data_IF_473559159268
#
_entry.id   IF_473559159268
#
_cell.length_a   1.000
_cell.length_b   1.000
_cell.length_c   1.000
_cell.angle_alpha   90.00
_cell.angle_beta   90.00
_cell.angle_gamma   90.00
#
_symmetry.space_group_name_H-M   'P 1'
#
loop_
_entity.id
_entity.type
_entity.pdbx_description
1 polymer ?
#
# COMPACT_ATOMS: atom_id res chain seq x y z
N UNK A 1 36.14 5.76 -9.39
CA UNK A 1 35.01 5.82 -10.13
C UNK A 1 34.46 4.60 -10.61
N UNK A 2 33.64 4.28 -9.66
CA UNK A 2 33.09 3.21 -10.24
C UNK A 2 32.50 2.67 -11.68
N UNK A 3 33.15 2.26 -12.29
CA UNK A 3 32.41 1.77 -14.01
C UNK A 3 31.06 1.19 -13.83
N UNK A 4 30.18 1.89 -14.55
CA UNK A 4 29.02 1.74 -14.94
C UNK A 4 29.12 0.12 -15.73
N UNK A 5 28.77 -1.39 -14.58
CA UNK A 5 28.95 -2.51 -15.25
C UNK A 5 27.65 -2.70 -16.48
N UNK A 6 26.53 -1.70 -16.29
CA UNK A 6 25.56 -2.09 -16.95
C UNK A 6 25.94 -1.89 -18.43
N UNK A 7 26.57 -0.81 -18.95
CA UNK A 7 27.33 -0.71 -20.02
C UNK A 7 27.73 -1.47 -20.73
N UNK A 8 28.67 -2.38 -20.70
CA UNK A 8 29.17 -3.66 -20.57
C UNK A 8 27.79 -5.00 -21.64
N UNK A 9 26.20 -4.57 -21.13
CA UNK A 9 25.74 -5.50 -20.62
C UNK A 9 24.75 -5.61 -22.37
N UNK A 10 24.30 -6.12 -22.96
CA UNK A 10 23.00 -5.64 -24.06
C UNK A 10 22.00 -5.33 -23.84
N UNK A 11 21.09 -4.80 -24.63
CA UNK A 11 19.92 -4.35 -24.13
C UNK A 11 18.58 -5.19 -23.37
N UNK A 12 18.77 -6.43 -24.37
CA UNK A 12 18.10 -7.92 -23.96
C UNK A 12 18.12 -7.74 -22.31
N UNK A 13 19.24 -8.24 -22.42
CA UNK A 13 19.78 -8.48 -21.16
C UNK A 13 19.10 -7.74 -19.57
N UNK A 14 19.46 -6.23 -19.99
CA UNK A 14 19.05 -5.18 -19.39
C UNK A 14 17.32 -5.63 -19.17
N UNK A 15 16.37 -5.39 -20.22
CA UNK A 15 15.04 -5.94 -20.30
C UNK A 15 15.17 -7.14 -19.70
N UNK A 16 15.69 -8.30 -19.29
CA UNK A 16 15.57 -9.23 -19.07
C UNK A 16 15.32 -9.11 -17.35
N UNK A 17 16.02 -8.41 -16.71
CA UNK A 17 16.59 -8.09 -15.68
C UNK A 17 15.79 -7.29 -15.03
N UNK A 18 15.24 -6.82 -15.66
CA UNK A 18 14.19 -5.58 -15.69
C UNK A 18 12.52 -6.01 -14.93
N UNK A 19 12.22 -7.18 -16.44
CA UNK A 19 11.24 -7.93 -16.30
C UNK A 19 11.09 -9.13 -15.22
N UNK A 20 12.30 -9.74 -14.66
CA UNK A 20 12.30 -10.98 -13.52
C UNK A 20 12.58 -9.71 -12.59
N UNK A 21 12.52 -8.17 -12.05
CA UNK A 21 12.51 -8.10 -11.01
C UNK A 21 11.20 -8.01 -10.41
N UNK A 22 10.79 -8.05 -9.14
CA UNK A 22 9.46 -8.13 -8.81
C UNK A 22 9.01 -7.47 -8.18
N UNK A 23 9.55 -6.20 -7.50
CA UNK A 23 8.93 -4.95 -7.23
C UNK A 23 9.16 -3.85 -7.67
N UNK A 24 8.11 -2.34 -7.08
CA UNK A 24 8.60 -1.28 -7.55
C UNK A 24 9.97 -0.44 -7.13
N UNK A 25 10.47 -1.03 -5.88
CA UNK A 25 11.89 -1.23 -5.64
C UNK A 25 13.17 -1.12 -6.89
N UNK A 26 12.72 -2.36 -6.69
CA UNK A 26 14.48 -2.74 -7.78
C UNK A 26 14.13 -2.38 -9.03
N UNK A 27 12.94 -1.80 -9.87
CA UNK A 27 12.75 -1.36 -10.98
C UNK A 27 13.23 -0.21 -10.95
N UNK A 28 12.54 1.23 -9.58
CA UNK A 28 13.05 2.20 -9.42
C UNK A 28 14.59 2.42 -9.09
N UNK A 29 15.57 0.94 -8.69
CA UNK A 29 16.38 1.24 -7.98
C UNK A 29 17.72 1.02 -9.46
N UNK A 30 17.16 0.27 -10.35
CA UNK A 30 17.63 -0.18 -11.73
C UNK A 30 17.82 1.05 -12.45
N UNK A 31 16.59 2.01 -12.62
CA UNK A 31 16.51 3.25 -13.47
C UNK A 31 17.21 4.22 -12.99
N UNK A 32 17.42 4.38 -11.31
CA UNK A 32 18.77 5.01 -11.08
C UNK A 32 19.97 5.18 -10.55
N UNK A 33 20.52 3.28 -11.01
CA UNK A 33 21.89 3.12 -10.56
C UNK A 33 22.62 3.18 -12.50
N UNK A 34 21.51 3.17 -13.65
CA UNK A 34 22.40 3.67 -14.39
C UNK A 34 21.42 4.12 -15.74
N UNK A 35 22.43 5.54 -16.36
CA UNK A 35 21.68 5.91 -17.33
C UNK A 35 21.51 5.44 -18.62
N UNK A 36 22.48 4.36 -18.46
CA UNK A 36 22.40 3.52 -19.89
C UNK A 36 20.98 2.66 -19.76
N UNK A 37 20.74 2.10 -18.38
CA UNK A 37 19.87 0.98 -18.11
C UNK A 37 18.68 1.81 -18.13
N UNK A 38 18.39 2.95 -17.55
CA UNK A 38 17.04 3.93 -18.01
C UNK A 38 16.80 4.22 -19.61
N UNK A 39 17.36 4.43 -20.29
CA UNK A 39 17.83 4.55 -22.01
C UNK A 39 17.22 2.69 -22.56
N UNK A 40 17.41 2.82 -21.87
CA UNK A 40 16.76 0.77 -22.41
C UNK A 40 15.70 1.01 -22.04
N UNK A 41 15.42 0.64 -20.84
CA UNK A 41 14.01 0.53 -19.83
C UNK A 41 13.12 1.48 -20.74
N UNK A 42 13.22 2.28 -21.08
CA UNK A 42 12.28 3.72 -21.45
C UNK A 42 11.28 3.11 -23.07
N UNK A 43 12.04 2.02 -23.48
CA UNK A 43 11.58 1.85 -24.62
C UNK A 43 11.11 0.57 -24.91
N UNK A 44 11.27 -0.38 -23.62
CA UNK A 44 10.42 -0.83 -23.23
C UNK A 44 9.22 -0.75 -21.60
N UNK A 45 9.19 0.06 -21.33
CA UNK A 45 8.52 0.54 -20.21
C UNK A 45 7.25 -0.14 -19.99
N UNK A 46 6.30 0.19 -20.92
CA UNK A 46 5.21 -0.68 -21.04
C UNK A 46 5.33 -1.51 -20.92
N UNK A 47 6.18 -2.63 -21.32
CA UNK A 47 6.41 -3.98 -21.07
C UNK A 47 6.55 -4.67 -20.09
N UNK A 48 7.81 -3.78 -19.24
CA UNK A 48 8.47 -4.11 -18.14
C UNK A 48 7.19 -3.56 -16.72
N UNK A 49 6.35 -3.17 -16.96
CA UNK A 49 5.26 -2.34 -16.39
C UNK A 49 4.04 -3.21 -16.34
N UNK A 50 3.69 -3.57 -16.81
CA UNK A 50 2.69 -4.91 -17.12
C UNK A 50 3.48 -5.81 -16.55
N UNK A 51 4.28 -6.61 -16.79
CA UNK A 51 5.09 -7.87 -16.15
C UNK A 51 5.18 -7.63 -15.01
N UNK A 52 5.56 -6.26 -14.16
CA UNK A 52 5.64 -5.56 -12.83
C UNK A 52 4.30 -6.05 -12.07
N UNK A 53 3.14 -5.54 -12.82
CA UNK A 53 2.10 -5.70 -12.16
C UNK A 53 1.62 -6.82 -12.72
N UNK A 54 1.56 -7.67 -13.15
CA UNK A 54 1.40 -9.06 -13.39
C UNK A 54 2.34 -9.83 -12.43
N UNK A 55 3.20 -9.72 -12.08
CA UNK A 55 4.08 -11.05 -11.38
C UNK A 55 4.42 -10.28 -9.43
N UNK A 56 3.80 -9.14 -9.31
CA UNK A 56 3.91 -9.01 -7.59
C UNK A 56 2.79 -9.19 -6.82
N UNK A 57 3.03 -9.95 -5.74
CA UNK A 57 2.21 -10.42 -5.34
C UNK A 57 0.92 -10.35 -4.53
N UNK A 58 1.46 -8.96 -4.06
CA UNK A 58 0.58 -7.89 -3.34
C UNK A 58 -0.32 -6.85 -5.07
N UNK A 59 -0.08 -7.55 -6.09
CA UNK A 59 -1.41 -6.99 -6.82
C UNK A 59 -1.78 -8.13 -7.46
N UNK A 60 -2.51 -9.14 -6.36
CA UNK A 60 -3.78 -9.25 -6.92
C UNK A 60 -4.83 -7.93 -7.52
N UNK A 61 -5.90 -8.22 -8.62
CA UNK A 61 -6.35 -7.33 -9.48
C UNK A 61 -6.76 -5.74 -8.53
N UNK A 62 -6.38 -6.04 -7.83
CA UNK A 62 -6.92 -4.33 -6.99
C UNK A 62 -5.36 -3.70 -7.01
N UNK A 63 -4.39 -3.66 -7.19
CA UNK A 63 -3.03 -2.99 -6.72
C UNK A 63 -2.91 -2.37 -8.84
N UNK A 64 -2.98 -3.12 -9.85
CA UNK A 64 -3.12 -2.43 -10.91
C UNK A 64 -4.15 -1.58 -11.08
N UNK A 65 -5.43 -1.93 -10.59
CA UNK A 65 -6.80 -0.68 -10.59
C UNK A 65 -5.68 0.52 -9.83
N UNK A 66 -5.01 0.62 -8.49
CA UNK A 66 -4.59 1.74 -8.12
C UNK A 66 -3.67 2.41 -8.64
N UNK A 67 -2.36 1.32 -9.40
CA UNK A 67 -1.43 2.13 -10.25
C UNK A 67 -1.97 2.88 -11.38
N UNK A 68 -2.84 2.48 -12.07
CA UNK A 68 -3.85 2.92 -13.19
C UNK A 68 -4.53 3.98 -13.02
N UNK A 69 -5.21 4.12 -11.26
CA UNK A 69 -6.04 5.23 -10.98
C UNK A 69 -5.14 6.44 -10.66
N UNK A 70 -3.71 6.11 -10.32
CA UNK A 70 -2.03 6.88 -9.96
C UNK A 70 -1.79 7.83 -10.96
N UNK A 71 -1.99 6.98 -12.37
CA UNK A 71 -1.19 7.42 -13.51
C UNK A 71 -2.32 8.58 -14.00
N UNK A 72 -4.00 7.87 -14.08
CA UNK A 72 -5.37 9.23 -14.80
C UNK A 72 -4.91 10.21 -13.73
N UNK A 73 -4.97 10.18 -12.22
CA UNK A 73 -4.95 11.40 -11.89
C UNK A 73 -3.02 12.16 -11.95
N UNK A 74 -2.55 11.74 -12.30
CA UNK A 74 -1.12 12.29 -12.53
C UNK A 74 -1.12 12.92 -14.13
N UNK A 75 -1.99 12.31 -14.78
CA UNK A 75 -1.87 12.63 -16.26
C UNK A 75 -2.13 14.54 -16.40
N UNK A 76 -1.79 15.15 -17.65
CA UNK A 76 -1.60 16.06 -17.60
C UNK A 76 -3.01 16.32 -18.06
N UNK A 77 -3.52 17.94 -17.61
CA UNK A 77 -4.89 18.24 -17.81
C UNK A 77 -6.11 17.69 -16.93
N UNK A 78 -6.12 16.88 -16.32
CA UNK A 78 -6.65 15.41 -14.87
C UNK A 78 -7.68 16.81 -14.47
N UNK A 79 -8.86 16.39 -14.72
CA UNK A 79 -10.33 17.33 -13.90
C UNK A 79 -11.02 16.21 -13.39
N UNK A 80 -11.73 16.95 -12.09
CA UNK A 80 -12.31 15.82 -11.00
C UNK A 80 -13.61 15.35 -11.91
N UNK A 81 -14.15 15.82 -12.69
CA UNK A 81 -15.00 15.80 -13.50
C UNK A 81 -14.46 14.24 -14.35
N UNK A 82 -13.91 13.50 -14.88
CA UNK A 82 -13.09 12.46 -15.27
C UNK A 82 -13.05 11.31 -14.15
N UNK A 83 -13.30 11.83 -12.94
CA UNK A 83 -13.38 10.58 -11.82
C UNK A 83 -15.23 9.88 -12.41
N UNK A 84 -15.98 10.66 -12.47
CA UNK A 84 -17.17 10.69 -12.59
C UNK A 84 -17.34 9.25 -14.08
N UNK A 85 -16.87 10.16 -14.84
CA UNK A 85 -16.61 8.79 -16.26
C UNK A 85 -15.60 7.70 -15.73
N UNK A 86 -14.86 7.77 -14.76
CA UNK A 86 -13.86 6.64 -14.14
C UNK A 86 -15.11 5.62 -13.35
N UNK A 87 -15.54 6.14 -12.65
CA UNK A 87 -16.74 4.94 -12.04
C UNK A 87 -17.65 4.28 -13.12
N UNK A 88 -17.58 5.15 -14.01
CA UNK A 88 -18.72 4.43 -15.37
C UNK A 88 -17.90 3.13 -15.67
N UNK A 89 -16.43 3.43 -16.30
CA UNK A 89 -15.73 2.61 -17.14
C UNK A 89 -14.82 1.94 -16.83
N UNK A 90 -14.60 2.07 -14.94
CA UNK A 90 -13.24 1.20 -14.76
C UNK A 90 -12.41 -0.16 -14.58
N UNK A 91 -13.35 -0.71 -15.78
CA UNK A 91 -12.90 -1.95 -16.37
C UNK A 91 -12.26 -1.97 -18.24
N UNK A 92 -12.21 -0.81 -18.41
CA UNK A 92 -11.54 -0.46 -19.62
C UNK A 92 -9.94 0.19 -19.81
N UNK A 93 -9.62 0.91 -18.26
CA UNK A 93 -8.78 1.44 -18.22
C UNK A 93 -7.06 0.71 -18.56
N UNK A 94 -6.44 1.07 -19.85
CA UNK A 94 -5.21 0.41 -19.79
C UNK A 94 -4.00 1.15 -19.51
N UNK A 95 -3.23 0.56 -19.29
CA UNK A 95 -1.94 1.22 -19.52
C UNK A 95 -1.21 1.61 -20.14
N UNK A 96 -1.88 1.39 -21.72
CA UNK A 96 -1.54 2.09 -23.09
C UNK A 96 -1.91 3.38 -23.07
N UNK A 97 -3.26 3.78 -21.97
CA UNK A 97 -3.69 5.12 -22.35
C UNK A 97 -2.57 6.35 -21.49
N UNK A 98 -1.49 6.15 -21.33
CA UNK A 98 -0.77 6.60 -20.85
C UNK A 98 0.94 6.99 -20.62
N UNK A 99 1.06 8.42 -21.02
CA UNK A 99 2.32 8.08 -21.48
C UNK A 99 3.38 7.69 -20.71
N UNK A 100 4.88 7.44 -21.28
CA UNK A 100 5.94 7.10 -20.41
C UNK A 100 6.21 7.85 -18.99
N UNK A 101 6.12 8.56 -19.46
CA UNK A 101 6.37 10.23 -18.08
C UNK A 101 5.14 10.18 -17.02
N UNK A 102 4.63 9.66 -17.78
CA UNK A 102 3.24 9.68 -16.59
C UNK A 102 3.25 8.05 -15.75
N UNK A 103 3.78 7.09 -16.53
CA UNK A 103 4.19 5.88 -15.88
C UNK A 103 5.47 5.38 -15.36
N UNK A 104 6.23 6.62 -16.13
CA UNK A 104 7.25 5.97 -14.83
C UNK A 104 7.24 6.88 -13.88
N UNK A 105 6.46 8.24 -13.91
CA UNK A 105 6.28 9.00 -12.38
C UNK A 105 5.37 8.17 -11.84
N UNK A 106 4.66 7.12 -11.83
CA UNK A 106 4.14 6.19 -10.94
C UNK A 106 4.75 4.94 -10.32
N UNK A 107 5.47 4.37 -11.41
CA UNK A 107 6.30 3.92 -10.78
C UNK A 107 7.23 4.24 -9.59
N UNK A 108 7.68 5.35 -9.92
CA UNK A 108 8.76 5.84 -8.64
C UNK A 108 7.29 6.30 -7.39
N UNK A 109 6.29 6.38 -7.80
CA UNK A 109 5.01 6.78 -6.33
C UNK A 109 5.12 5.12 -5.83
N UNK A 110 5.13 4.09 -6.54
CA UNK A 110 4.98 2.52 -6.26
C UNK A 110 5.82 2.51 -5.38
N UNK A 111 7.73 2.70 -5.87
CA UNK A 111 8.53 2.07 -4.85
C UNK A 111 8.42 2.85 -3.48
N UNK A 112 8.50 4.13 -3.79
CA UNK A 112 8.08 5.00 -2.26
C UNK A 112 7.05 4.12 -1.45
N UNK A 113 5.84 4.16 -1.92
CA UNK A 113 4.96 2.89 -1.00
C UNK A 113 5.50 1.86 -0.81
N UNK A 114 6.10 0.93 -1.45
CA UNK A 114 6.39 -0.40 -0.99
C UNK A 114 7.33 0.36 -0.11
N UNK A 115 8.74 1.33 0.19
CA UNK A 115 9.21 1.43 1.06
C UNK A 115 8.80 1.89 2.20
N UNK A 116 7.79 2.63 2.01
CA UNK A 116 7.11 3.23 3.29
C UNK A 116 6.09 2.19 4.35
N UNK A 117 5.41 1.54 3.47
CA UNK A 117 4.76 0.12 3.80
C UNK A 117 5.83 -0.86 4.39
N UNK A 118 6.98 -1.05 3.92
CA UNK A 118 7.84 -2.05 4.58
C UNK A 118 8.03 -0.75 6.05
N UNK A 119 8.33 -0.19 6.01
CA UNK A 119 8.77 1.38 7.27
C UNK A 119 7.74 0.96 8.42
N UNK A 120 6.34 1.38 8.11
CA UNK A 120 5.32 0.98 8.05
C UNK A 120 5.01 0.04 9.66
N UNK A 121 5.27 -1.48 8.65
CA UNK A 121 4.82 -2.62 8.77
C UNK A 121 6.37 -2.44 10.52
N UNK A 122 7.31 -2.71 9.89
CA UNK A 122 7.99 -3.09 10.47
C UNK A 122 8.58 -2.18 12.06
N UNK A 123 8.04 -0.98 11.64
CA UNK A 123 7.95 -0.07 12.95
C UNK A 123 6.39 -0.13 14.08
N UNK A 124 5.53 -0.83 13.44
CA UNK A 124 4.10 -1.04 14.36
C UNK A 124 5.02 -2.30 14.93
N UNK A 125 5.12 -2.88 14.55
CA UNK A 125 6.10 -4.82 14.82
C UNK A 125 6.62 -4.18 16.19
N UNK A 126 7.94 -3.15 15.91
CA UNK A 126 8.68 -2.92 17.06
C UNK A 126 7.90 -2.80 18.12
N UNK A 127 7.33 -1.61 18.10
CA UNK A 127 6.01 -0.91 18.72
C UNK A 127 5.17 -2.07 19.90
N UNK A 128 4.83 -2.96 19.19
CA UNK A 128 3.95 -3.85 19.95
C UNK A 128 4.53 -4.51 20.32
N UNK A 129 5.87 -5.29 20.04
CA UNK A 129 6.84 -6.32 20.78
C UNK A 129 7.10 -5.11 21.90
N UNK A 130 7.60 -4.42 21.58
CA UNK A 130 8.30 -3.34 23.00
C UNK A 130 6.98 -3.21 24.21
N UNK A 131 5.75 -2.59 23.24
CA UNK A 131 4.76 -2.37 24.08
C UNK A 131 3.94 -3.29 25.07
N UNK A 132 4.13 -5.16 24.46
CA UNK A 132 3.59 -6.40 25.24
C UNK A 132 4.84 -6.90 26.32
N UNK A 133 6.03 -6.24 26.26
CA UNK A 133 7.44 -6.39 26.59
C UNK A 133 7.23 -6.11 28.20
N UNK A 134 6.79 -4.54 28.19
CA UNK A 134 6.19 -3.60 29.01
C UNK A 134 5.49 -4.19 30.05
N UNK A 135 3.88 -4.53 29.67
CA UNK A 135 3.12 -5.55 30.29
C UNK A 135 3.47 -6.64 30.72
N UNK A 136 4.03 -7.37 30.15
CA UNK A 136 4.16 -9.16 31.00
C UNK A 136 5.28 -8.78 31.36
N UNK A 137 6.32 -7.88 31.40
CA UNK A 137 7.62 -7.93 32.55
C UNK A 137 6.38 -7.74 34.08
N UNK A 138 5.11 -7.06 33.89
CA UNK A 138 4.43 -7.21 35.32
C UNK A 138 3.63 -8.18 35.68
N UNK A 139 3.59 -9.15 34.83
CA UNK A 139 2.93 -10.74 35.38
C UNK A 139 3.37 -11.69 34.62
N UNK A 140 3.88 -12.55 35.34
CA UNK A 140 5.02 -13.36 35.53
C UNK A 140 4.94 -14.82 34.04
N UNK A 141 3.91 -14.69 33.25
CA UNK A 141 4.06 -15.92 32.30
C UNK A 141 5.37 -15.38 31.00
N UNK A 142 6.23 -15.43 31.71
CA UNK A 142 7.77 -15.27 30.34
C UNK A 142 7.56 -16.71 29.57
N UNK A 143 7.36 -17.83 29.14
CA UNK A 143 7.42 -18.82 28.33
C UNK A 143 6.74 -18.39 27.60
N UNK A 144 5.18 -17.77 27.45
CA UNK A 144 4.07 -17.40 26.39
C UNK A 144 4.51 -16.05 25.87
N UNK A 145 5.52 -15.29 26.32
CA UNK A 145 5.87 -14.03 25.77
C UNK A 145 7.04 -14.89 25.02
N UNK A 146 7.73 -15.59 25.50
CA UNK A 146 8.60 -16.18 24.10
C UNK A 146 8.06 -16.67 22.83
N UNK A 147 7.04 -17.70 22.63
CA UNK A 147 6.33 -18.48 21.96
C UNK A 147 5.85 -17.31 21.21
N UNK A 148 5.04 -16.18 21.74
CA UNK A 148 4.62 -15.31 20.84
C UNK A 148 5.44 -13.96 20.04
N UNK A 149 6.40 -13.71 20.79
CA UNK A 149 7.70 -12.98 20.16
C UNK A 149 8.52 -13.32 19.15
N UNK A 150 8.51 -14.97 18.98
CA UNK A 150 9.25 -15.84 17.44
C UNK A 150 7.91 -15.85 16.65
N UNK A 151 6.42 -15.91 16.83
CA UNK A 151 5.58 -15.39 16.07
C UNK A 151 5.76 -13.86 15.25
N UNK A 152 6.07 -13.58 16.07
CA UNK A 152 5.95 -11.95 15.91
C UNK A 152 7.36 -11.17 15.55
N UNK A 153 8.12 -12.16 15.72
CA UNK A 153 9.79 -11.92 14.76
C UNK A 153 9.74 -12.72 13.01
N UNK A 154 8.56 -13.33 13.06
CA UNK A 154 8.53 -14.04 11.95
C UNK A 154 8.46 -12.53 10.51
N UNK A 155 8.27 -13.18 9.62
CA UNK A 155 8.11 -12.24 8.29
C UNK A 155 6.53 -11.83 8.73
N UNK A 156 5.72 -10.59 7.86
CA UNK A 156 4.61 -10.13 7.97
C UNK A 156 3.94 -10.88 7.08
N UNK A 157 2.61 -10.95 8.02
CA UNK A 157 1.98 -11.66 6.82
C UNK A 157 1.29 -11.06 5.60
N UNK A 158 0.95 -11.93 4.20
CA UNK A 158 0.70 -11.58 3.13
C UNK A 158 -0.48 -10.11 3.35
N UNK A 159 -1.43 -10.46 4.28
CA UNK A 159 -2.53 -9.73 4.17
C UNK A 159 -2.19 -8.35 5.02
N UNK A 160 -1.18 -8.22 5.84
CA UNK A 160 -1.19 -7.19 6.74
C UNK A 160 -0.01 -6.41 5.47
N UNK A 161 0.48 -6.77 4.73
CA UNK A 161 1.53 -6.12 3.85
C UNK A 161 0.41 -5.89 3.05
N UNK A 162 -0.44 -6.34 2.39
CA UNK A 162 -1.48 -6.00 0.94
C UNK A 162 -2.45 -4.62 1.83
N UNK A 163 -3.27 -4.97 3.01
CA UNK A 163 -3.46 -3.42 4.01
C UNK A 163 -2.98 -2.24 3.69
N UNK A 164 -1.40 -2.59 4.38
CA UNK A 164 -1.13 -1.20 4.35
C UNK A 164 -0.21 -0.80 3.33
N UNK A 165 -0.08 -1.93 1.93
CA UNK A 165 0.01 -0.66 0.99
C UNK A 165 -1.18 -0.44 0.45
N UNK A 166 -2.00 -1.06 0.25
CA UNK A 166 -3.75 -0.31 -0.29
C UNK A 166 -3.42 0.50 0.31
N UNK A 167 -3.80 0.77 1.97
CA UNK A 167 -3.92 2.39 2.71
C UNK A 167 -3.08 3.61 2.13
N UNK A 168 -2.00 2.85 1.52
CA UNK A 168 -0.91 4.24 1.27
C UNK A 168 -0.96 4.37 -0.29
N UNK A 169 -1.49 3.18 -0.91
CA UNK A 169 -1.90 3.73 -2.42
C UNK A 169 -2.96 4.50 -2.26
N UNK A 170 -4.16 4.20 -1.60
CA UNK A 170 -5.29 5.29 -1.54
C UNK A 170 -5.05 6.78 -1.14
N UNK A 171 -3.77 6.75 -0.29
CA UNK A 171 -3.73 8.36 0.73
C UNK A 171 -3.14 9.14 -0.32
N UNK A 172 -2.25 8.18 -1.23
CA UNK A 172 -1.23 8.75 -2.21
C UNK A 172 -2.07 9.80 -3.60
N UNK A 173 -3.35 8.72 -3.97
CA UNK A 173 -4.05 9.08 -4.54
C UNK A 173 -4.71 10.10 -4.05
N UNK A 174 -5.31 10.09 -3.07
CA UNK A 174 -5.91 11.63 -2.33
C UNK A 174 -5.16 12.64 -2.47
N UNK A 175 -3.67 12.31 -1.93
CA UNK A 175 -3.17 13.28 -2.23
C UNK A 175 -3.16 14.18 -3.37
N UNK A 176 -2.40 13.28 -4.49
CA UNK A 176 -2.76 13.87 -6.05
C UNK A 176 -3.65 14.12 -6.48
N UNK A 177 -4.89 14.14 -6.02
CA UNK A 177 -5.96 14.98 -6.76
C UNK A 177 -6.13 16.33 -5.92
N UNK A 178 -5.61 16.09 -4.56
CA UNK A 178 -5.77 17.22 -3.61
C UNK A 178 -5.07 18.68 -4.47
N UNK A 179 -3.76 17.87 -5.04
CA UNK A 179 -2.31 18.33 -5.43
C UNK A 179 -3.31 19.14 -7.08
N UNK A 180 -3.67 18.17 -7.64
CA UNK A 180 -4.35 18.56 -8.84
C UNK A 180 -5.63 19.45 -8.84
N UNK A 181 -6.43 19.59 -7.55
CA UNK A 181 -7.17 20.29 -8.03
C UNK A 181 -6.82 21.58 -7.67
N UNK A 182 -5.78 21.91 -6.53
CA UNK A 182 -5.12 23.24 -5.68
C UNK A 182 -4.79 23.79 -7.06
N UNK A 183 -4.28 23.33 -8.21
CA UNK A 183 -3.20 23.79 -9.71
C UNK A 183 -4.30 24.78 -10.65
N UNK A 184 -5.77 24.39 -10.39
CA UNK A 184 -6.40 24.67 -11.23
C UNK A 184 -6.93 25.83 -10.72
N UNK A 185 -6.93 26.05 -9.40
CA UNK A 185 -7.38 27.49 -8.45
C UNK A 185 -6.36 28.33 -8.87
N UNK A 186 -5.37 27.94 -8.92
CA UNK A 186 -4.09 29.62 -9.52
C UNK A 186 -4.01 29.80 -11.10
N UNK A 187 -4.33 29.18 -12.00
CA UNK A 187 -4.48 29.85 -13.27
C UNK A 187 -5.91 30.27 -14.15
N UNK A 188 -6.94 30.10 -12.93
CA UNK A 188 -8.37 31.15 -13.00
C UNK A 188 -8.46 32.48 -11.78
N UNK A 189 -7.86 32.97 -11.96
CA UNK A 189 -7.76 34.44 -11.22
C UNK A 189 -9.50 34.73 -11.53
N UNK A 190 -10.57 34.43 -10.85
CA UNK A 190 -11.79 34.78 -10.18
C UNK A 190 -12.41 34.24 -9.86
N UNK A 191 -12.50 34.64 -7.82
CA UNK A 191 -13.79 34.33 -7.46
C UNK A 191 -13.64 32.81 -6.15
N UNK A 192 -13.21 34.02 -5.13
CA UNK A 192 -13.01 32.97 -4.05
C UNK A 192 -14.47 32.32 -3.13
N UNK A 193 -14.81 31.23 -3.18
CA UNK A 193 -15.43 30.49 -2.32
C UNK A 193 -15.70 28.76 -2.54
N UNK A 194 -15.59 28.50 -4.03
CA UNK A 194 -16.08 27.22 -4.04
C UNK A 194 -15.09 26.15 -4.14
N UNK A 195 -13.73 26.60 -3.79
CA UNK A 195 -12.29 25.73 -3.49
C UNK A 195 -12.53 24.59 -2.35
N UNK A 196 -13.22 24.59 -1.33
CA UNK A 196 -13.36 24.08 -0.08
C UNK A 196 -14.71 22.84 -0.37
N UNK A 197 -15.73 23.32 -1.35
CA UNK A 197 -16.51 22.24 -1.51
C UNK A 197 -16.29 21.09 -2.46
N UNK A 198 -15.34 21.68 -3.23
CA UNK A 198 -14.72 20.77 -4.55
C UNK A 198 -14.09 19.33 -3.92
N UNK A 199 -13.23 20.03 -2.95
CA UNK A 199 -12.04 19.27 -1.86
C UNK A 199 -13.41 18.39 -1.20
N UNK A 200 -14.15 18.74 -0.77
CA UNK A 200 -15.27 17.91 0.15
C UNK A 200 -15.85 16.83 -0.80
N UNK A 201 -16.23 17.04 -2.34
CA UNK A 201 -16.99 16.38 -3.01
C UNK A 201 -16.42 15.60 -3.92
N UNK A 202 -14.69 15.80 -3.80
CA UNK A 202 -13.79 14.67 -4.53
C UNK A 202 -13.76 14.07 -3.59
N UNK A 203 -13.61 14.08 -2.42
CA UNK A 203 -12.94 13.31 -1.10
C UNK A 203 -14.65 12.20 -1.23
N UNK A 204 -15.76 12.60 -0.81
CA UNK A 204 -16.71 12.26 -1.31
C UNK A 204 -17.20 11.26 -2.13
N UNK A 205 -16.28 11.20 -3.56
CA UNK A 205 -16.69 10.71 -4.44
C UNK A 205 -15.82 9.74 -4.69
N UNK A 206 -14.05 9.78 -3.98
CA UNK A 206 -13.18 8.58 -4.11
C UNK A 206 -14.28 7.50 -2.92
N UNK A 207 -14.91 7.38 -1.90
CA UNK A 207 -15.45 6.94 -1.18
C UNK A 207 -16.27 6.01 -2.19
N UNK A 208 -17.11 6.43 -2.89
CA UNK A 208 -17.66 6.11 -3.85
C UNK A 208 -17.27 4.67 -4.93
N UNK A 209 -15.83 4.72 -4.57
CA UNK A 209 -14.87 3.42 -5.63
C UNK A 209 -14.93 1.91 -4.52
N UNK A 210 -15.28 2.07 -3.33
CA UNK A 210 -15.29 0.76 -2.75
C UNK A 210 -17.06 0.84 -2.55
N UNK A 211 -17.34 -1.06 -1.73
CA UNK A 211 -18.62 -1.14 -2.19
C UNK A 211 -19.58 -0.27 -1.12
N UNK A 212 -21.03 -0.13 -1.81
CA UNK A 212 -21.58 0.83 -0.67
C UNK A 212 -22.51 0.76 0.59
N UNK A 213 -21.63 -0.30 1.34
CA UNK A 213 -21.62 -0.15 2.53
C UNK A 213 -20.73 0.86 3.71
N UNK A 214 -19.70 1.30 3.17
CA UNK A 214 -18.88 1.83 3.21
C UNK A 214 -18.94 3.47 3.64
N UNK A 215 -18.73 3.91 4.96
CA UNK A 215 -19.00 5.05 5.55
C UNK A 215 -18.06 6.33 5.21
N UNK A 216 -18.41 7.44 4.91
CA UNK A 216 -17.49 8.97 4.49
C UNK A 216 -15.79 8.49 4.56
N UNK A 217 -15.17 8.87 3.22
CA UNK A 217 -13.85 9.01 3.56
C UNK A 217 -12.79 9.18 4.92
N UNK A 218 -13.35 10.46 5.30
CA UNK A 218 -12.68 10.93 6.68
C UNK A 218 -13.15 9.52 7.21
N UNK A 219 -14.26 9.20 7.82
CA UNK A 219 -14.99 8.06 8.54
C UNK A 219 -14.25 6.59 7.72
N UNK A 220 -13.49 6.43 6.47
CA UNK A 220 -13.37 5.50 6.14
C UNK A 220 -11.41 5.37 6.42
N UNK A 221 -10.94 6.51 6.55
CA UNK A 221 -9.39 6.78 6.98
C UNK A 221 -9.87 6.78 8.45
N UNK A 222 -10.85 7.14 9.34
CA UNK A 222 -11.49 6.53 10.58
C UNK A 222 -11.61 5.31 10.85
N UNK A 223 -11.92 4.44 10.07
CA UNK A 223 -13.06 3.40 10.25
C UNK A 223 -11.68 2.11 9.74
N UNK A 224 -10.56 2.60 8.84
CA UNK A 224 -9.59 1.84 8.40
C UNK A 224 -8.39 1.75 9.77
N UNK A 225 -8.11 3.09 10.29
CA UNK A 225 -7.83 3.42 11.77
C UNK A 225 -8.26 2.80 13.06
N UNK A 226 -9.58 2.93 13.12
CA UNK A 226 -10.24 2.59 14.24
C UNK A 226 -11.48 1.31 13.87
N UNK A 227 -11.13 0.73 12.66
CA UNK A 227 -12.09 -0.41 12.85
C UNK A 227 -11.46 -1.83 12.03
N UNK A 228 -10.80 -1.63 11.10
CA UNK A 228 -10.13 -2.45 10.54
C UNK A 228 -8.90 -2.69 11.10
N UNK A 229 -8.00 -1.57 11.71
CA UNK A 229 -6.47 -1.55 12.30
C UNK A 229 -7.21 -2.03 13.66
N UNK A 230 -8.51 -1.66 14.10
CA UNK A 230 -9.11 -1.97 14.99
C UNK A 230 -9.51 -3.36 15.84
N UNK A 231 -10.10 -4.24 14.30
CA UNK A 231 -10.27 -5.14 14.12
C UNK A 231 -9.36 -6.45 14.00
N UNK A 232 -8.01 -5.76 13.17
CA UNK A 232 -6.98 -6.47 13.25
C UNK A 232 -6.05 -6.65 15.02
N UNK A 233 -6.53 -5.41 15.55
CA UNK A 233 -6.26 -5.11 17.22
C UNK A 233 -7.08 -6.28 17.71
N UNK A 234 -8.26 -6.27 17.49
CA UNK A 234 -9.57 -7.13 18.16
C UNK A 234 -9.28 -8.47 17.74
N UNK A 235 -8.89 -9.06 16.43
CA UNK A 235 -8.71 -9.88 16.20
C UNK A 235 -7.35 -10.70 16.58
N UNK A 236 -6.63 -10.28 16.40
CA UNK A 236 -5.15 -10.46 16.94
C UNK A 236 -5.86 -10.32 18.41
N UNK A 237 -6.06 -9.25 19.79
CA UNK A 237 -6.77 -9.66 20.96
C UNK A 237 -7.73 -10.87 21.42
N UNK A 238 -8.34 -11.35 20.33
CA UNK A 238 -9.94 -12.42 20.59
C UNK A 238 -9.14 -13.62 20.05
N UNK A 239 -7.97 -13.88 19.52
CA UNK A 239 -6.87 -14.86 19.26
C UNK A 239 -6.26 -15.34 20.19
N UNK A 240 -5.69 -14.00 20.99
CA UNK A 240 -4.80 -14.06 22.08
C UNK A 240 -5.91 -14.30 23.80
N UNK A 241 -7.06 -13.66 23.75
CA UNK A 241 -7.84 -14.40 24.63
C UNK A 241 -9.07 -15.55 24.45
N UNK A 242 -8.90 -16.18 22.80
CA UNK A 242 -9.41 -17.56 22.74
C UNK A 242 -8.20 -18.50 23.64
N UNK A 243 -6.88 -18.16 22.94
CA UNK A 243 -6.02 -19.18 23.36
C UNK A 243 -6.28 -19.20 24.69
N UNK A 244 -5.84 -17.68 25.46
CA UNK A 244 -6.40 -17.64 27.16
C UNK A 244 -7.39 -18.34 27.68
N UNK A 245 -8.52 -18.74 26.96
CA UNK A 245 -10.10 -18.87 27.23
C UNK A 245 -9.83 -20.59 26.93
N UNK A 246 -8.79 -20.99 26.23
CA UNK A 246 -8.79 -22.24 25.46
C UNK A 246 -7.91 -22.79 26.61
N UNK A 247 -7.13 -22.18 27.17
CA UNK A 247 -5.62 -22.68 27.90
C UNK A 247 -6.72 -22.73 29.45
N UNK A 248 -6.83 -21.31 29.79
CA UNK A 248 -8.08 -21.68 31.07
C UNK A 248 -8.68 -22.22 31.07
N UNK A 249 -9.59 -22.89 30.66
CA UNK A 249 -10.37 -24.42 30.49
C UNK A 249 -9.37 -25.53 30.74
N UNK A 250 -8.45 -26.14 29.58
CA UNK A 250 -7.72 -27.01 30.27
C UNK A 250 -6.60 -27.01 31.53
N UNK A 251 -6.43 -25.70 31.88
CA UNK A 251 -5.98 -25.98 33.22
C UNK A 251 -7.02 -26.15 34.92
N UNK A 252 -8.23 -25.68 34.00
CA UNK A 252 -9.46 -26.11 34.93
C UNK A 252 -10.11 -27.45 34.98
N UNK A 253 -9.99 -27.87 33.72
CA UNK A 253 -10.37 -29.58 33.56
C UNK A 253 -8.99 -29.94 34.47
N UNK A 254 -7.62 -29.84 34.41
CA UNK A 254 -6.47 -30.49 34.84
C UNK A 254 -6.47 -30.17 36.31
N UNK A 255 -7.21 -29.50 37.01
CA UNK A 255 -7.35 -28.75 38.45
C UNK A 255 -8.71 -29.76 38.75
N UNK A 256 -9.55 -29.97 37.79
CA UNK A 256 -10.89 -30.94 37.95
C UNK A 256 -10.81 -32.49 38.42
N UNK A 257 -9.60 -32.68 37.37
CA UNK A 257 -9.25 -34.21 37.46
C UNK A 257 -8.42 -34.67 38.20
N UNK A 258 -8.01 -33.79 38.95
CA UNK A 258 -6.89 -34.12 40.21
C UNK A 258 -7.32 -34.07 41.80
N UNK A 259 -8.61 -33.55 41.62
CA UNK A 259 -9.40 -33.67 42.72
C UNK A 259 -10.68 -34.52 43.29
N UNK A 260 -10.50 -36.28 41.91
CA UNK A 260 -11.11 -36.72 42.37
C UNK A 260 -9.84 -38.24 42.48
#
# INVERSE_FOLDING_TARGET
MSADLFQKLPPEIIIAIAKTTADFVGIDSLLNASTWVRDVISHSLFEVTEDLLASFPITGNSSEILFLITCLVNKPGFKCSDFDDLQSNFTELSLRDFSDKTIYGTLRKGAHIQRLACACITKFRENLITGLEAVMDANWEKTLFHDWRQHMTAEASWVEEFRVYRALWCLQILSDIYHASGSVASHNGCGGGDGHQLKEKSFLRLGGLFPRNSMSPILLLRYFWTSELLALFHRMFQSITLSWAFHRRSTSILYLSLCE
#
